data_IF_555522084308
#
_entry.id   IF_555522084308
#
_cell.length_a   1.000
_cell.length_b   1.000
_cell.length_c   1.000
_cell.angle_alpha   90.00
_cell.angle_beta   90.00
_cell.angle_gamma   90.00
#
_symmetry.space_group_name_H-M   'P 1'
#
loop_
_entity.id
_entity.type
_entity.pdbx_description
1 polymer ?
#
# COMPACT_ATOMS: atom_id res chain seq x y z
N UNK A 1 13.56 14.10 25.35
CA UNK A 1 12.82 13.45 23.76
C UNK A 1 11.54 13.47 23.79
N UNK A 2 11.14 14.51 23.26
CA UNK A 2 9.60 14.75 23.16
C UNK A 2 8.76 13.52 22.27
N UNK A 3 7.74 12.87 22.73
CA UNK A 3 7.14 12.34 22.01
C UNK A 3 6.46 13.49 21.12
N UNK A 4 7.17 13.35 19.12
CA UNK A 4 6.32 14.28 18.34
C UNK A 4 4.75 13.31 18.42
N UNK A 5 3.58 14.19 19.19
CA UNK A 5 2.58 13.42 19.50
C UNK A 5 1.34 13.24 18.57
N UNK A 6 1.73 13.88 17.51
CA UNK A 6 0.50 13.87 16.34
C UNK A 6 1.39 13.46 15.13
N UNK A 7 2.58 12.43 14.96
CA UNK A 7 2.77 11.86 13.42
C UNK A 7 2.70 10.62 13.60
N UNK A 8 2.36 9.73 12.61
CA UNK A 8 2.14 8.37 12.24
C UNK A 8 3.68 8.16 11.79
N UNK A 9 4.53 7.45 12.52
CA UNK A 9 6.43 7.00 12.42
C UNK A 9 6.19 5.34 11.87
N UNK A 10 6.76 5.22 10.73
CA UNK A 10 6.89 3.98 10.29
C UNK A 10 8.51 3.41 9.91
N UNK A 11 8.82 2.82 10.81
CA UNK A 11 10.65 2.43 11.04
C UNK A 11 10.85 1.10 11.33
N UNK A 12 11.50 0.71 11.05
CA UNK A 12 12.52 -0.68 11.09
C UNK A 12 12.45 -0.81 12.81
N UNK A 13 12.14 -1.45 13.59
CA UNK A 13 12.43 -1.60 15.14
C UNK A 13 13.84 -2.58 15.16
N UNK A 14 14.44 -2.38 16.71
CA UNK A 14 15.52 -3.35 17.14
C UNK A 14 15.63 -4.88 16.31
N UNK A 15 14.37 -5.43 16.76
CA UNK A 15 13.94 -6.77 16.27
C UNK A 15 13.97 -6.61 14.77
N UNK A 16 14.39 -5.62 13.98
CA UNK A 16 14.44 -6.25 12.48
C UNK A 16 12.76 -5.93 11.54
N UNK A 17 11.91 -6.12 12.44
CA UNK A 17 10.56 -5.96 12.39
C UNK A 17 10.27 -4.51 11.63
N UNK A 18 9.25 -4.24 11.22
CA UNK A 18 8.74 -2.76 10.58
C UNK A 18 7.30 -2.75 11.67
N UNK A 19 7.53 -1.85 12.65
CA UNK A 19 6.86 -1.13 13.26
C UNK A 19 6.26 0.52 12.80
N UNK A 20 5.23 0.41 13.46
CA UNK A 20 4.27 1.59 13.38
C UNK A 20 4.35 2.45 14.98
N UNK A 21 4.71 3.71 15.00
CA UNK A 21 4.58 4.72 16.35
C UNK A 21 3.49 5.50 16.06
N UNK A 22 2.75 6.01 17.02
CA UNK A 22 2.17 7.26 17.18
C UNK A 22 0.67 7.12 17.05
N UNK A 23 -0.04 8.36 17.15
CA UNK A 23 -1.74 7.82 16.80
C UNK A 23 -1.57 7.61 15.66
N UNK A 24 -3.11 6.09 16.15
CA UNK A 24 -3.57 5.87 14.84
C UNK A 24 -4.99 5.87 15.41
N UNK A 25 -5.65 6.85 14.46
CA UNK A 25 -7.40 6.66 14.53
C UNK A 25 -7.85 5.72 13.75
N UNK A 26 -9.16 5.20 13.82
CA UNK A 26 -9.80 4.11 12.77
C UNK A 26 -9.15 4.07 11.53
N UNK A 27 -9.40 5.34 10.58
CA UNK A 27 -9.40 5.33 9.16
C UNK A 27 -7.54 5.08 8.98
N UNK A 28 -6.71 5.86 9.69
CA UNK A 28 -4.73 5.07 9.45
C UNK A 28 -5.41 3.48 10.14
N UNK A 29 -5.88 3.24 11.30
CA UNK A 29 -5.76 1.88 11.47
C UNK A 29 -6.46 1.00 10.22
N UNK A 30 -7.72 1.22 9.23
CA UNK A 30 -7.78 0.21 7.77
C UNK A 30 -6.78 0.32 6.97
N UNK A 31 -6.14 1.81 6.66
CA UNK A 31 -5.12 1.65 5.78
C UNK A 31 -3.98 1.13 6.60
N UNK A 32 -3.57 0.89 7.40
CA UNK A 32 -2.30 -0.44 7.69
C UNK A 32 -2.66 -1.71 7.67
N UNK A 33 -4.09 -1.51 8.34
CA UNK A 33 -4.54 -3.31 7.91
C UNK A 33 -4.15 -4.07 6.50
N UNK A 34 -4.80 -2.55 5.40
CA UNK A 34 -4.52 -3.06 3.93
C UNK A 34 -3.70 -3.12 3.47
N UNK A 35 -2.35 -2.27 4.17
CA UNK A 35 -1.05 -2.57 4.09
C UNK A 35 -0.20 -3.85 4.86
N UNK A 36 -1.05 -4.65 5.37
CA UNK A 36 -0.74 -5.69 5.66
C UNK A 36 0.38 -6.04 7.47
N UNK A 37 0.05 -4.92 7.71
CA UNK A 37 0.01 -4.62 9.55
C UNK A 37 -0.78 -5.11 9.96
N UNK A 38 -0.01 -6.12 11.34
CA UNK A 38 -0.94 -6.91 12.24
C UNK A 38 -1.10 -5.80 13.35
N UNK A 39 -1.98 -6.19 14.06
CA UNK A 39 -2.18 -5.32 15.54
C UNK A 39 -2.59 -6.17 16.42
N UNK A 40 -1.35 -6.03 17.44
CA UNK A 40 -1.17 -6.85 18.81
C UNK A 40 -1.63 -6.12 19.82
N UNK A 41 -2.27 -7.07 20.42
CA UNK A 41 -2.30 -6.41 21.96
C UNK A 41 -1.42 -6.06 22.72
N UNK A 42 -0.73 -5.44 23.41
CA UNK A 42 0.27 -4.14 24.28
C UNK A 42 0.08 -3.71 25.42
N UNK A 43 0.57 -3.53 26.31
CA UNK A 43 0.49 -2.97 27.77
C UNK A 43 0.54 -1.32 27.04
N UNK A 44 0.65 -0.86 26.41
CA UNK A 44 0.62 0.72 26.15
C UNK A 44 -0.68 1.04 24.65
N UNK A 45 -1.17 -0.07 24.52
CA UNK A 45 -2.64 -0.35 23.30
C UNK A 45 -2.42 -1.32 22.56
N UNK A 46 -2.03 -1.03 21.12
CA UNK A 46 -1.82 -1.74 20.23
C UNK A 46 -0.42 -2.07 19.66
N UNK A 47 0.37 -2.80 19.67
CA UNK A 47 1.49 -2.60 18.96
C UNK A 47 1.04 -3.44 17.38
N UNK A 48 1.68 -2.15 16.40
CA UNK A 48 1.42 -2.74 15.33
C UNK A 48 2.71 -2.94 14.26
N UNK A 49 2.51 -3.76 13.63
CA UNK A 49 3.81 -4.19 12.98
C UNK A 49 3.84 -5.02 11.82
N UNK A 50 4.88 -5.27 10.95
CA UNK A 50 4.62 -6.08 9.32
C UNK A 50 5.08 -7.28 9.88
N UNK A 51 4.66 -8.69 9.38
CA UNK A 51 5.34 -9.80 9.77
C UNK A 51 6.62 -9.67 8.98
N UNK A 52 7.27 -10.48 10.03
CA UNK A 52 9.20 -10.40 9.75
C UNK A 52 9.41 -11.59 9.02
N UNK A 53 8.67 -12.84 8.39
CA UNK A 53 8.77 -13.55 8.04
C UNK A 53 9.00 -13.57 6.40
N UNK A 54 8.46 -12.64 5.77
CA UNK A 54 7.81 -12.44 3.87
C UNK A 54 9.10 -11.52 3.44
N UNK A 55 10.11 -11.19 4.26
CA UNK A 55 11.84 -10.71 3.90
C UNK A 55 11.57 -9.08 3.62
N UNK A 56 12.63 -8.74 3.30
CA UNK A 56 13.14 -7.49 3.12
C UNK A 56 12.24 -6.01 1.99
N UNK A 57 12.23 -7.31 0.76
CA UNK A 57 11.78 -6.05 -0.40
C UNK A 57 10.00 -6.16 -0.06
N UNK A 58 9.20 -7.13 0.77
CA UNK A 58 7.97 -7.49 1.08
C UNK A 58 7.77 -6.50 2.03
N UNK A 59 8.66 -6.10 2.70
CA UNK A 59 8.12 -5.25 4.05
C UNK A 59 8.27 -3.39 4.07
N UNK A 60 9.55 -3.54 2.85
CA UNK A 60 10.15 -2.21 2.29
C UNK A 60 8.88 -1.71 1.46
N UNK A 61 8.09 -2.51 0.37
CA UNK A 61 6.93 -2.24 -0.18
C UNK A 61 5.84 -2.04 0.35
N UNK A 62 5.52 -3.06 1.17
CA UNK A 62 3.73 -3.03 2.18
C UNK A 62 3.88 -1.66 3.20
N UNK A 63 5.51 -1.26 3.63
CA UNK A 63 5.99 0.16 4.40
C UNK A 63 5.51 1.22 3.78
N UNK A 64 6.29 1.41 2.65
CA UNK A 64 6.08 2.63 1.55
C UNK A 64 4.45 2.31 0.62
N UNK A 65 3.93 1.90 0.78
CA UNK A 65 2.29 1.54 0.44
C UNK A 65 1.67 2.22 1.33
N UNK A 66 2.42 1.47 2.65
CA UNK A 66 0.99 2.59 4.17
C UNK A 66 1.32 3.74 4.00
N UNK A 67 2.71 4.51 3.94
CA UNK A 67 3.44 5.43 4.05
C UNK A 67 2.41 6.37 3.09
N UNK A 68 2.28 6.09 1.84
CA UNK A 68 2.12 6.65 0.47
C UNK A 68 0.03 6.65 0.39
N UNK A 69 -0.35 6.07 1.40
CA UNK A 69 -1.72 6.10 1.32
C UNK A 69 -2.03 6.86 2.66
N UNK A 70 -1.54 7.00 3.99
CA UNK A 70 -1.41 8.24 4.77
C UNK A 70 -1.33 9.49 4.24
N UNK A 71 0.02 9.42 3.63
CA UNK A 71 0.40 11.03 2.98
C UNK A 71 -0.79 11.56 1.61
N UNK A 72 -1.25 10.85 0.92
CA UNK A 72 -2.60 10.56 0.61
C UNK A 72 -3.93 11.48 0.83
N UNK A 73 -4.05 10.50 1.93
CA UNK A 73 -5.21 10.94 3.23
C UNK A 73 -4.76 12.02 4.53
N UNK A 74 -3.77 12.83 3.53
CA UNK A 74 -3.01 13.95 4.51
C UNK A 74 -2.65 13.69 6.27
N UNK A 75 -2.76 12.64 6.40
CA UNK A 75 -1.98 12.19 7.81
C UNK A 75 -0.67 12.70 7.62
N UNK A 76 -0.12 13.13 8.56
CA UNK A 76 1.49 13.62 8.67
C UNK A 76 1.76 12.08 9.25
N UNK A 77 2.87 11.70 8.58
CA UNK A 77 3.56 10.32 8.25
C UNK A 77 5.00 10.77 7.83
N UNK A 78 5.48 10.08 9.17
CA UNK A 78 7.26 9.55 8.72
C UNK A 78 7.82 8.18 8.35
N UNK A 79 7.76 7.87 7.23
CA UNK A 79 8.83 6.84 6.71
C UNK A 79 10.22 6.92 7.10
N UNK A 80 11.05 5.76 7.45
CA UNK A 80 12.58 5.95 8.39
C UNK A 80 12.94 5.70 6.65
N UNK A 81 14.12 6.04 6.58
CA UNK A 81 14.60 6.09 5.08
C UNK A 81 15.21 4.78 4.52
N UNK A 82 15.33 3.61 5.25
CA UNK A 82 16.23 2.07 4.98
C UNK A 82 14.85 1.52 4.49
N UNK A 83 13.44 2.36 4.67
CA UNK A 83 11.94 1.95 4.22
C UNK A 83 11.82 1.90 2.80
N UNK A 84 12.46 3.01 1.87
CA UNK A 84 11.98 3.14 0.99
C UNK A 84 12.52 2.47 -0.28
N UNK A 85 11.46 2.12 -1.29
CA UNK A 85 11.04 1.42 -1.87
C UNK A 85 12.66 1.98 -3.00
N UNK A 86 13.62 1.01 -3.29
CA UNK A 86 14.83 0.92 -3.78
C UNK A 86 13.90 1.18 -5.38
N UNK A 87 14.04 2.13 -5.84
CA UNK A 87 12.76 2.84 -7.12
C UNK A 87 13.05 2.08 -8.39
N UNK A 88 13.79 0.51 -8.79
CA UNK A 88 13.95 0.10 -9.69
C UNK A 88 12.82 -0.62 -9.99
N UNK A 89 11.46 -0.67 -9.56
CA UNK A 89 10.90 -1.32 -9.78
C UNK A 89 9.26 -1.14 -9.69
N UNK A 90 8.82 0.34 -9.70
CA UNK A 90 7.47 0.17 -9.48
C UNK A 90 7.13 0.04 -10.96
N UNK A 91 6.39 -1.09 -11.31
CA UNK A 91 5.90 -1.65 -12.21
C UNK A 91 4.47 -0.35 -11.95
N UNK A 92 4.45 0.74 -12.75
CA UNK A 92 3.76 1.43 -13.24
C UNK A 92 2.61 0.32 -13.54
N UNK A 93 1.15 0.75 -13.15
CA UNK A 93 -0.29 -0.18 -13.55
C UNK A 93 0.04 0.06 -15.19
N UNK A 94 0.33 -1.05 -15.46
CA UNK A 94 0.07 -1.49 -16.66
C UNK A 94 -1.62 -1.02 -17.24
N UNK A 95 -1.60 0.39 -17.92
CA UNK A 95 -2.70 0.66 -18.74
C UNK A 95 -3.26 -0.81 -19.38
N UNK A 96 -4.43 -0.98 -19.51
CA UNK A 96 -5.14 -2.51 -20.12
C UNK A 96 -4.65 -1.95 -21.17
N UNK A 97 -4.54 -2.46 -22.43
CA UNK A 97 -4.25 -2.41 -24.00
C UNK A 97 -5.87 -2.47 -24.55
N UNK A 98 -6.20 -1.43 -24.82
CA UNK A 98 -6.83 -1.17 -25.61
C UNK A 98 -7.02 -1.82 -26.70
N UNK A 99 -7.74 -3.45 -26.83
CA UNK A 99 -8.16 -4.40 -27.88
C UNK A 99 -8.22 -3.35 -29.09
N UNK A 100 -7.79 -3.32 -30.87
CA UNK A 100 -7.83 -3.05 -31.66
C UNK A 100 -9.34 -2.72 -32.09
N UNK A 101 -10.06 -1.85 -32.40
CA UNK A 101 -11.40 -2.45 -32.83
C UNK A 101 -12.06 -2.44 -34.04
N UNK A 102 -12.33 -4.14 -33.86
CA UNK A 102 -12.35 -4.91 -34.70
C UNK A 102 -13.35 -4.83 -35.51
N UNK A 103 -12.73 -4.33 -36.76
CA UNK A 103 -14.20 -3.37 -37.89
C UNK A 103 -15.61 -4.66 -38.00
N UNK A 104 -16.98 -3.84 -37.55
CA UNK A 104 -18.03 -5.07 -37.55
C UNK A 104 -17.96 -4.95 -39.30
N UNK A 105 -18.32 -5.95 -39.59
CA UNK A 105 -18.41 -6.79 -40.74
C UNK A 105 -20.09 -6.59 -40.76
N UNK A 106 -20.72 -5.93 -41.87
CA UNK A 106 -22.04 -5.36 -42.29
C UNK A 106 -22.80 -6.78 -42.45
N UNK A 107 -24.12 -6.63 -41.85
CA UNK A 107 -25.08 -7.83 -42.10
C UNK A 107 -25.07 -8.40 -43.82
N UNK A 108 -25.26 -9.87 -44.05
CA UNK A 108 -25.48 -10.42 -44.73
C UNK A 108 -27.05 -9.79 -45.90
N UNK A 109 -26.62 -9.48 -46.83
CA UNK A 109 -28.20 -9.13 -47.30
C UNK A 109 -28.95 -10.17 -47.86
N UNK A 110 -30.52 -9.59 -47.31
CA UNK A 110 -31.74 -10.48 -47.49
C UNK A 110 -31.48 -11.07 -49.08
N UNK A 111 -31.18 -11.90 -49.41
CA UNK A 111 -31.54 -12.52 -50.72
C UNK A 111 -32.78 -12.86 -50.70
N UNK A 112 -33.72 -12.25 -51.34
CA UNK A 112 -35.44 -12.13 -52.06
C UNK A 112 -35.18 -13.59 -52.83
N UNK A 113 -36.34 -14.30 -52.34
CA UNK A 113 -36.61 -15.60 -53.87
C UNK A 113 -37.66 -14.65 -54.88
N UNK A 114 -36.98 -14.47 -56.04
CA UNK A 114 -38.13 -15.20 -57.31
C UNK A 114 -37.30 -15.76 -58.31
#
# INVERSE_FOLDING_TARGET
>A
MTPETGQIRIARGRGGEVEVDGPVDSFAGDVLRRAGFLFEPSLSGHWIRLPFDMGRGWENEHATWAAEMLAVARYPVRLAPDLHRDTAAATAPTRPARPPAMTAQAPPGRRAAR
#
